data_IF_394405843819
#
_entry.id   IF_394405843819
#
_cell.length_a   1.000
_cell.length_b   1.000
_cell.length_c   1.000
_cell.angle_alpha   90.00
_cell.angle_beta   90.00
_cell.angle_gamma   90.00
#
_symmetry.space_group_name_H-M   'P 1'
#
loop_
_entity.id
_entity.type
_entity.pdbx_description
1 polymer ?
#
# COMPACT_ATOMS: atom_id res chain seq x y z
N UNK A 1 2.86 -16.17 5.93
CA UNK A 1 2.12 -15.88 4.74
C UNK A 1 2.31 -15.94 3.63
N UNK A 2 1.40 -16.37 2.58
CA UNK A 2 1.54 -16.61 1.55
C UNK A 2 1.25 -15.71 0.77
N UNK A 3 0.74 -14.64 -0.28
CA UNK A 3 -0.14 -13.84 -1.10
C UNK A 3 -1.46 -14.77 -2.01
N UNK A 4 -2.57 -14.20 -2.10
CA UNK A 4 -3.43 -14.76 -2.55
C UNK A 4 -3.09 -15.62 -4.04
N UNK A 5 -3.75 -16.86 -4.54
CA UNK A 5 -3.68 -17.23 -5.85
C UNK A 5 -4.37 -16.55 -6.32
N UNK A 6 -4.15 -15.99 -7.68
CA UNK A 6 -5.28 -15.58 -8.79
C UNK A 6 -5.24 -16.35 -9.75
N UNK A 7 -6.21 -16.97 -10.50
CA UNK A 7 -5.91 -17.49 -11.97
C UNK A 7 -7.43 -16.86 -12.93
N UNK A 8 -6.38 -16.71 -13.81
CA UNK A 8 -7.31 -15.18 -15.32
C UNK A 8 -6.97 -14.35 -14.60
N UNK A 9 -6.84 -13.08 -14.72
CA UNK A 9 -7.41 -12.27 -14.23
C UNK A 9 -6.97 -10.77 -15.14
N UNK A 10 -7.68 -9.99 -14.08
CA UNK A 10 -7.99 -9.00 -14.76
C UNK A 10 -7.14 -7.96 -13.55
N UNK A 11 -6.91 -6.81 -14.26
CA UNK A 11 -5.79 -6.02 -13.37
C UNK A 11 -6.79 -5.64 -11.65
N UNK A 12 -7.70 -5.40 -12.09
CA UNK A 12 -8.38 -5.11 -10.79
C UNK A 12 -8.67 -6.27 -9.44
N UNK A 13 -8.61 -7.38 -10.00
CA UNK A 13 -8.41 -8.66 -9.38
C UNK A 13 -7.26 -9.01 -8.63
N UNK A 14 -6.42 -8.24 -8.96
CA UNK A 14 -4.91 -8.79 -9.21
C UNK A 14 -4.45 -7.21 -8.13
N UNK A 15 -5.48 -6.09 -7.86
CA UNK A 15 -5.51 -4.83 -7.24
C UNK A 15 -5.91 -5.42 -5.63
N UNK A 16 -6.98 -6.19 -5.73
CA UNK A 16 -7.86 -6.59 -5.11
C UNK A 16 -7.27 -7.69 -3.74
N UNK A 17 -6.52 -8.49 -4.68
CA UNK A 17 -5.39 -9.39 -3.68
C UNK A 17 -4.38 -8.84 -3.32
N UNK A 18 -3.70 -7.63 -3.72
CA UNK A 18 -3.18 -6.83 -2.94
C UNK A 18 -3.44 -6.37 -1.58
N UNK A 19 -4.37 -5.79 -1.66
CA UNK A 19 -5.32 -4.75 -0.98
C UNK A 19 -5.32 -5.90 0.36
N UNK A 20 -6.54 -7.39 0.18
CA UNK A 20 -6.61 -8.49 0.73
C UNK A 20 -5.04 -9.13 1.51
N UNK A 21 -4.01 -9.02 0.91
CA UNK A 21 -2.57 -9.44 1.69
C UNK A 21 -2.03 -8.89 2.35
N UNK A 22 -2.42 -7.53 1.76
CA UNK A 22 -1.51 -6.06 2.90
C UNK A 22 -2.52 -5.73 4.18
N UNK A 23 -3.80 -6.41 4.40
CA UNK A 23 -3.97 -6.13 5.47
C UNK A 23 -3.93 -7.24 6.03
N UNK A 24 -3.51 -8.13 5.86
CA UNK A 24 -3.66 -9.62 6.97
C UNK A 24 -2.25 -8.90 7.79
N UNK A 25 -1.13 -8.03 7.60
CA UNK A 25 -0.56 -7.90 8.84
C UNK A 25 -1.12 -6.59 9.22
N UNK A 26 -1.89 -6.21 9.40
CA UNK A 26 -2.64 -5.26 10.46
C UNK A 26 -2.30 -5.53 11.75
N UNK A 27 -1.87 -4.77 12.65
CA UNK A 27 -1.00 -5.02 13.99
C UNK A 27 0.01 -5.58 14.17
N UNK A 28 1.00 -5.68 13.23
CA UNK A 28 2.42 -5.57 13.24
C UNK A 28 2.90 -4.57 13.02
N UNK A 29 4.26 -4.44 13.78
CA UNK A 29 5.15 -3.51 13.84
C UNK A 29 5.03 -2.65 12.57
N UNK A 30 5.75 -1.10 13.32
CA UNK A 30 6.59 0.03 12.36
C UNK A 30 7.81 -0.07 13.14
N UNK A 31 8.73 -0.26 12.01
CA UNK A 31 10.06 -0.06 12.27
C UNK A 31 10.73 0.71 11.05
N UNK A 32 11.11 2.22 11.76
CA UNK A 32 12.02 3.06 10.29
C UNK A 32 13.05 2.66 9.97
N UNK A 33 13.28 2.68 8.48
CA UNK A 33 13.94 1.53 7.41
C UNK A 33 13.39 0.30 7.65
N UNK A 34 12.52 -0.42 8.21
CA UNK A 34 12.37 -1.56 7.74
C UNK A 34 11.62 -1.59 6.37
N UNK A 35 11.77 -2.98 5.99
CA UNK A 35 10.89 -3.95 5.24
C UNK A 35 10.30 -5.25 5.40
N UNK A 36 10.42 -5.70 6.75
CA UNK A 36 9.52 -7.02 7.04
C UNK A 36 8.39 -6.74 7.71
N UNK A 37 7.09 -7.69 6.94
CA UNK A 37 5.93 -7.23 7.04
C UNK A 37 4.82 -7.75 8.37
N UNK A 38 6.18 -8.81 8.97
CA UNK A 38 6.06 -9.69 9.96
C UNK A 38 6.84 -8.78 11.17
N UNK A 39 7.85 -8.02 10.80
CA UNK A 39 8.94 -7.72 12.16
C UNK A 39 9.24 -6.29 12.11
N UNK A 40 8.39 -5.55 11.58
CA UNK A 40 9.11 -4.24 10.91
C UNK A 40 9.02 -3.43 9.59
N UNK A 41 7.96 -2.33 9.37
CA UNK A 41 8.54 -2.02 8.00
C UNK A 41 7.78 -0.37 8.11
N UNK A 42 8.23 0.29 7.16
CA UNK A 42 7.83 2.18 7.82
C UNK A 42 7.18 2.39 6.40
N UNK A 43 6.55 2.95 6.09
CA UNK A 43 5.37 3.26 5.33
C UNK A 43 5.71 2.92 3.47
N UNK A 44 6.97 3.57 3.16
CA UNK A 44 7.41 2.42 2.11
C UNK A 44 7.78 1.58 2.03
N UNK A 45 8.27 0.96 2.89
CA UNK A 45 8.56 -0.74 3.35
C UNK A 45 7.96 -1.11 3.26
N UNK A 46 6.35 -1.10 3.52
CA UNK A 46 5.23 -1.62 3.75
C UNK A 46 4.95 -1.71 2.24
N UNK A 47 4.35 -0.49 1.46
CA UNK A 47 4.25 -0.83 0.42
C UNK A 47 4.77 -1.34 -0.31
N UNK A 48 6.41 -1.40 -0.43
CA UNK A 48 7.44 -2.04 -1.13
C UNK A 48 7.39 -3.77 -0.80
N UNK A 49 7.62 -4.44 0.33
CA UNK A 49 6.85 -5.09 0.37
C UNK A 49 5.99 -6.30 0.23
N UNK A 50 4.64 -5.40 0.22
CA UNK A 50 3.42 -6.01 -0.46
C UNK A 50 3.63 -6.13 -1.73
N UNK A 51 3.89 -5.87 -2.81
CA UNK A 51 4.41 -5.28 -3.98
C UNK A 51 5.53 -6.58 -4.31
N UNK A 52 6.40 -6.68 -3.85
CA UNK A 52 7.71 -7.34 -3.82
C UNK A 52 6.94 -9.21 -3.80
N UNK A 53 5.86 -9.76 -3.51
CA UNK A 53 5.12 -10.23 -3.46
C UNK A 53 4.27 -10.70 -4.46
N UNK A 54 4.17 -10.20 -5.61
CA UNK A 54 3.92 -9.91 -6.64
C UNK A 54 4.19 -9.59 -7.73
N UNK A 55 5.86 -9.71 -7.64
CA UNK A 55 6.97 -9.54 -8.38
C UNK A 55 7.13 -8.02 -8.90
N UNK A 56 6.82 -7.15 -7.86
CA UNK A 56 6.67 -5.71 -8.59
C UNK A 56 8.20 -5.46 -7.48
N UNK A 57 8.82 -4.77 -7.87
CA UNK A 57 10.22 -3.76 -7.67
C UNK A 57 9.64 -2.22 -7.08
N UNK A 58 9.65 -1.52 -6.41
CA UNK A 58 9.33 -0.55 -5.82
C UNK A 58 10.27 0.04 -5.15
N UNK A 59 11.05 1.43 -5.20
CA UNK A 59 12.05 2.23 -4.69
C UNK A 59 11.50 1.95 -3.10
N UNK A 60 12.13 2.35 -1.67
CA UNK A 60 12.10 2.24 -0.64
C UNK A 60 12.31 3.88 -0.13
N UNK A 61 11.15 4.65 -1.26
CA UNK A 61 11.09 5.85 -0.61
C UNK A 61 9.68 6.37 -0.78
N UNK A 62 9.05 6.95 0.11
CA UNK A 62 7.33 7.80 -0.17
C UNK A 62 7.17 8.33 -1.38
N UNK A 63 8.33 9.81 -1.32
CA UNK A 63 8.57 10.33 -2.44
C UNK A 63 8.89 9.75 -3.36
N UNK A 64 9.43 8.62 -3.89
CA UNK A 64 10.12 8.08 -5.28
C UNK A 64 8.71 7.16 -5.70
N UNK A 65 7.88 6.64 -4.84
CA UNK A 65 6.54 5.97 -4.84
C UNK A 65 5.52 6.74 -5.46
N UNK A 66 5.44 8.38 -5.54
CA UNK A 66 4.65 8.85 -6.21
C UNK A 66 4.91 9.04 -7.62
N UNK A 67 5.77 8.42 -8.69
CA UNK A 67 6.15 8.45 -9.60
C UNK A 67 6.05 6.94 -9.76
N UNK A 68 5.52 6.18 -9.30
CA UNK A 68 5.29 4.24 -9.95
C UNK A 68 4.42 4.13 -10.61
N UNK A 69 4.27 3.24 -11.48
CA UNK A 69 3.06 2.56 -12.51
C UNK A 69 2.29 3.83 -12.72
N UNK A 70 1.24 4.38 -12.91
CA UNK A 70 0.84 5.17 -13.27
C UNK A 70 -0.20 5.87 -12.76
N UNK A 71 -0.45 7.29 -13.00
CA UNK A 71 -1.31 8.33 -12.76
C UNK A 71 -2.85 7.62 -12.77
N UNK A 72 -3.70 7.79 -11.06
CA UNK A 72 -4.61 8.28 -11.07
C UNK A 72 -5.54 9.23 -10.98
N UNK A 73 -6.33 9.72 -11.72
CA UNK A 73 -7.22 11.17 -11.37
C UNK A 73 -8.10 10.96 -10.11
N UNK A 74 -7.64 11.24 -9.39
CA UNK A 74 -8.21 11.77 -7.62
C UNK A 74 -8.78 10.33 -6.98
N UNK A 75 -9.10 10.18 -5.65
CA UNK A 75 -9.03 9.21 -4.55
C UNK A 75 -10.88 8.84 -5.01
N UNK A 76 -11.42 9.65 -5.57
CA UNK A 76 -13.10 9.25 -6.22
C UNK A 76 -12.81 7.91 -7.71
N UNK A 77 -11.45 8.05 -7.86
CA UNK A 77 -11.32 6.84 -9.12
C UNK A 77 -10.54 5.94 -8.28
N UNK A 78 -9.89 6.08 -6.88
CA UNK A 78 -8.72 4.82 -6.62
C UNK A 78 -9.79 3.43 -6.42
N UNK A 79 -9.03 2.46 -6.95
CA UNK A 79 -9.22 0.92 -6.53
C UNK A 79 -8.26 0.42 -5.62
N UNK A 80 -8.59 -1.07 -5.09
CA UNK A 80 -8.40 -1.78 -3.85
C UNK A 80 -7.10 -2.39 -5.04
N UNK A 81 -5.98 -1.61 -3.72
CA UNK A 81 -4.56 -1.58 -4.70
C UNK A 81 -3.61 -1.24 -5.24
N UNK A 82 -4.18 0.60 -5.43
CA UNK A 82 -3.98 1.44 -5.43
C UNK A 82 -3.01 2.13 -3.92
N UNK A 83 -1.93 3.19 -4.25
CA UNK A 83 -0.85 3.44 -4.00
C UNK A 83 -1.49 5.07 -3.60
N UNK A 84 -1.67 5.36 -2.50
CA UNK A 84 -2.17 6.61 -1.76
C UNK A 84 -0.69 7.47 -1.56
N UNK A 85 -0.42 8.26 -2.10
CA UNK A 85 0.77 8.94 -1.82
C UNK A 85 0.32 10.43 -0.87
N UNK A 86 1.04 10.76 -0.04
CA UNK A 86 0.76 11.52 0.83
C UNK A 86 2.93 12.47 1.02
N UNK A 87 2.42 13.46 1.76
CA UNK A 87 3.95 14.25 1.80
C UNK A 87 4.70 13.77 3.13
N UNK A 88 5.24 12.86 2.53
CA UNK A 88 6.36 11.93 4.14
C UNK A 88 5.34 10.74 3.79
N UNK A 89 4.92 10.51 3.23
CA UNK A 89 3.82 9.15 3.76
C UNK A 89 3.28 8.51 2.52
N UNK A 90 3.19 7.00 3.06
CA UNK A 90 2.01 6.59 1.37
C UNK A 90 1.34 4.85 2.11
N UNK A 91 0.19 4.58 1.72
CA UNK A 91 -0.73 3.53 1.88
C UNK A 91 -0.81 2.72 0.78
N UNK A 92 -1.69 1.98 1.19
CA UNK A 92 -2.44 0.91 0.32
C UNK A 92 -4.13 0.86 0.00
N UNK A 93 -4.56 1.24 -0.59
CA UNK A 93 -5.81 1.54 -1.01
C UNK A 93 -6.60 0.06 -0.68
N UNK A 94 -7.99 0.21 -0.04
CA UNK A 94 -8.79 -1.25 0.25
C UNK A 94 -9.96 -1.20 0.07
N UNK A 95 -10.12 -0.08 -0.62
CA UNK A 95 -12.01 0.57 -1.23
C UNK A 95 -12.35 1.17 0.36
N UNK A 96 -13.80 1.41 0.06
CA UNK A 96 -14.43 2.49 1.23
C UNK A 96 -14.15 3.44 1.43
N UNK A 97 -13.10 4.11 0.81
CA UNK A 97 -12.50 5.16 1.15
C UNK A 97 -11.15 5.41 2.45
N UNK A 98 -10.83 4.27 2.42
CA UNK A 98 -9.88 3.23 3.38
C UNK A 98 -8.45 3.02 3.08
N UNK A 99 -7.13 2.93 3.81
CA UNK A 99 -6.07 2.57 3.69
C UNK A 99 -5.29 1.33 4.48
N UNK A 100 -4.72 0.71 4.16
CA UNK A 100 -3.79 -0.27 4.86
C UNK A 100 -2.13 0.83 4.81
N UNK A 101 -1.97 1.01 6.26
CA UNK A 101 -0.31 1.39 6.17
C UNK A 101 0.37 1.42 7.15
N UNK A 102 1.67 1.54 7.18
CA UNK A 102 2.53 1.19 8.79
C UNK A 102 2.66 2.88 8.80
N UNK A 103 1.88 3.17 9.70
CA UNK A 103 1.41 4.50 10.59
C UNK A 103 2.46 5.36 11.14
N UNK A 104 2.73 4.48 12.42
CA UNK A 104 3.32 5.13 13.79
C UNK A 104 4.44 4.09 13.87
N UNK A 105 5.09 4.24 15.07
CA UNK A 105 5.85 3.18 15.67
C UNK A 105 4.94 3.13 17.18
N UNK A 106 3.96 3.41 17.60
CA UNK A 106 2.77 4.04 18.66
C UNK A 106 1.99 2.71 18.03
N UNK A 107 1.07 2.82 16.32
CA UNK A 107 0.52 2.22 15.77
C UNK A 107 0.85 0.83 15.57
N UNK A 108 1.79 0.96 14.82
CA UNK A 108 2.44 0.09 13.52
C UNK A 108 1.65 -0.33 12.52
N UNK A 109 1.04 -1.00 11.82
CA UNK A 109 0.24 -1.40 10.64
C UNK A 109 -1.40 -1.14 10.98
N UNK A 110 -2.01 -0.40 10.56
CA UNK A 110 -3.66 -0.07 10.86
C UNK A 110 -4.24 0.25 9.74
N UNK A 111 -5.77 0.48 9.64
CA UNK A 111 -6.39 1.05 8.49
C UNK A 111 -6.99 2.47 9.11
N UNK A 112 -7.14 3.18 8.00
CA UNK A 112 -7.46 4.45 8.14
C UNK A 112 -8.27 5.04 7.22
N UNK A 113 -8.73 6.36 7.20
CA UNK A 113 -9.50 6.65 5.64
C UNK A 113 -8.49 7.42 5.07
N UNK A 114 -8.49 7.08 4.01
CA UNK A 114 -7.57 7.83 3.41
C UNK A 114 -7.47 9.65 3.17
N UNK A 115 -8.88 10.17 3.42
CA UNK A 115 -8.68 11.58 3.35
C UNK A 115 -8.00 11.64 4.68
N UNK A 116 -7.73 11.37 5.41
CA UNK A 116 -7.02 11.61 6.65
C UNK A 116 -6.25 12.84 6.65
N UNK A 117 -5.44 13.10 5.74
CA UNK A 117 -4.20 13.71 4.96
C UNK A 117 -4.70 14.01 4.02
N UNK A 118 -3.36 15.55 3.52
CA UNK A 118 -4.24 15.89 1.79
C UNK A 118 -3.19 14.97 1.16
N UNK A 119 -3.89 14.24 -0.31
CA UNK A 119 -3.21 12.91 -0.30
C UNK A 119 -2.70 13.88 -2.15
N UNK A 120 -1.57 13.31 -2.19
CA UNK A 120 -0.58 14.47 -3.28
C UNK A 120 -0.96 13.35 -4.98
N UNK A 121 -1.10 12.41 -4.83
CA UNK A 121 -1.44 11.49 -5.93
C UNK A 121 -1.64 10.00 -5.63
N UNK A 122 -2.28 9.77 -6.52
CA UNK A 122 -3.09 8.22 -6.55
C UNK A 122 -2.07 7.24 -7.73
N UNK A 123 -1.54 6.44 -7.47
CA UNK A 123 -0.92 5.81 -8.09
C UNK A 123 -1.17 4.31 -8.48
N UNK A 124 -1.40 4.01 -9.37
CA UNK A 124 -2.47 1.84 -10.08
C UNK A 124 -0.92 1.06 -10.53
N UNK A 125 -0.42 0.09 -9.89
CA UNK A 125 0.16 -0.60 -10.56
C UNK A 125 -0.12 -1.86 -11.84
N UNK A 126 -1.24 -2.13 -11.23
CA UNK A 126 -2.06 -2.90 -11.51
C UNK A 126 -3.22 -2.34 -12.15
#
# INVERSE_FOLDING_TARGET
>A
VNPPVISGTGSSELGQAVADFACQFVGNPYVWGGTSLTNGADCSGFVLSVYANYGVSLPHSSAAQRNVGYAVDGIENAQPGDIICYSGHVGIYIGNGQIVHASTSKTGIIISNATYRSILSVRRIF
#
